data_IF_560523512979
#
_entry.id   IF_560523512979
#
_cell.length_a   1.000
_cell.length_b   1.000
_cell.length_c   1.000
_cell.angle_alpha   90.00
_cell.angle_beta   90.00
_cell.angle_gamma   90.00
#
_symmetry.space_group_name_H-M   'P 1'
#
loop_
_entity.id
_entity.type
_entity.pdbx_description
1 polymer ?
#
# COMPACT_ATOMS: atom_id res chain seq x y z
N UNK A 1 4.58 -29.53 8.96
CA UNK A 1 4.70 -29.44 7.64
C UNK A 1 4.20 -28.12 7.48
N UNK A 2 3.11 -27.95 7.31
CA UNK A 2 1.57 -27.16 6.43
C UNK A 2 2.00 -25.64 6.98
N UNK A 3 2.39 -25.39 8.67
CA UNK A 3 2.83 -23.83 8.85
C UNK A 3 4.14 -23.75 8.27
N UNK A 4 5.21 -24.23 7.73
CA UNK A 4 5.96 -23.75 7.19
C UNK A 4 5.90 -23.34 5.82
N UNK A 5 5.47 -23.70 5.26
CA UNK A 5 4.79 -23.84 3.83
C UNK A 5 3.97 -22.82 3.43
N UNK A 6 2.96 -22.46 4.30
CA UNK A 6 2.48 -20.80 4.69
C UNK A 6 3.21 -19.82 4.62
N UNK A 7 4.11 -19.82 5.93
CA UNK A 7 5.33 -18.96 6.10
C UNK A 7 5.79 -18.62 4.71
N UNK A 8 6.70 -19.22 4.35
CA UNK A 8 7.31 -19.06 3.08
C UNK A 8 6.84 -18.63 1.77
N UNK A 9 4.72 -19.05 1.30
CA UNK A 9 4.76 -18.19 0.75
C UNK A 9 4.39 -16.87 1.09
N UNK A 10 3.84 -16.47 2.51
CA UNK A 10 4.04 -15.11 2.41
C UNK A 10 5.33 -14.43 2.53
N UNK A 11 6.18 -14.80 2.77
CA UNK A 11 7.52 -14.19 2.45
C UNK A 11 7.69 -14.61 1.16
N UNK A 12 7.54 -14.90 0.35
CA UNK A 12 7.40 -15.05 -1.19
C UNK A 12 6.86 -13.58 -1.42
N UNK A 13 5.94 -13.36 -1.08
CA UNK A 13 4.49 -12.46 -1.43
C UNK A 13 5.12 -10.95 -1.05
N UNK A 14 5.40 -11.12 0.11
CA UNK A 14 6.08 -10.17 0.70
C UNK A 14 7.09 -9.48 0.27
N UNK A 15 8.51 -10.26 0.18
CA UNK A 15 9.32 -10.18 -0.95
C UNK A 15 9.24 -9.53 -2.20
N UNK A 16 8.42 -9.89 -3.41
CA UNK A 16 7.86 -9.46 -4.07
C UNK A 16 7.10 -8.01 -4.09
N UNK A 17 5.94 -7.85 -3.26
CA UNK A 17 5.65 -6.60 -2.98
C UNK A 17 6.19 -5.65 -2.36
N UNK A 18 7.89 -6.11 -1.78
CA UNK A 18 8.97 -5.08 -1.13
C UNK A 18 9.27 -4.40 -2.54
N UNK A 19 9.09 -4.29 -3.90
CA UNK A 19 9.81 -3.55 -4.70
C UNK A 19 9.08 -2.49 -5.04
N UNK A 20 7.56 -2.44 -4.81
CA UNK A 20 6.88 -1.45 -4.97
C UNK A 20 7.36 -0.25 -3.83
N UNK A 21 7.66 1.35 -4.41
CA UNK A 21 8.74 2.19 -3.72
C UNK A 21 7.73 2.61 -2.47
N UNK A 22 8.17 2.89 -1.69
CA UNK A 22 7.35 4.14 -0.22
C UNK A 22 7.80 5.36 -0.69
N UNK A 23 6.77 6.08 -1.03
CA UNK A 23 6.60 7.62 -1.57
C UNK A 23 5.42 8.60 -1.58
N UNK A 24 5.25 9.60 -1.35
CA UNK A 24 4.52 10.62 -1.61
C UNK A 24 4.44 11.63 -2.47
N UNK A 25 5.30 11.22 -3.75
CA UNK A 25 4.97 11.94 -5.14
C UNK A 25 3.26 11.89 -5.48
N UNK A 26 3.21 10.22 -6.12
CA UNK A 26 1.35 9.74 -6.41
C UNK A 26 0.76 10.59 -5.94
N UNK A 27 0.85 10.63 -4.46
CA UNK A 27 -0.38 12.00 -3.60
C UNK A 27 0.09 13.18 -3.79
N UNK A 28 0.98 13.43 -3.98
CA UNK A 28 1.04 15.26 -4.71
C UNK A 28 0.94 15.15 -5.90
N UNK A 29 1.05 14.51 -6.48
CA UNK A 29 0.21 14.67 -8.24
C UNK A 29 -0.88 14.61 -7.64
N UNK A 30 -1.61 14.11 -7.67
CA UNK A 30 -2.66 13.45 -7.41
C UNK A 30 -3.37 14.48 -6.88
N UNK A 31 -3.39 15.06 -5.98
CA UNK A 31 -3.55 15.95 -5.08
C UNK A 31 -3.50 18.01 -6.13
N UNK A 32 -2.46 17.89 -6.58
CA UNK A 32 -2.20 18.74 -7.24
C UNK A 32 -3.63 18.91 -8.87
N UNK A 33 -3.95 17.20 -9.28
CA UNK A 33 -4.94 17.33 -10.40
C UNK A 33 -6.16 17.55 -9.68
N UNK A 34 -6.25 17.40 -8.68
CA UNK A 34 -8.11 17.27 -8.24
C UNK A 34 -8.05 19.15 -7.57
N UNK A 35 -7.15 19.84 -7.42
CA UNK A 35 -7.50 20.61 -7.11
C UNK A 35 -7.32 21.38 -5.80
N UNK A 36 -6.43 20.49 -4.84
CA UNK A 36 -6.55 20.60 -3.15
C UNK A 36 -7.84 19.89 -2.57
N UNK A 37 -8.73 19.04 -3.33
CA UNK A 37 -9.53 18.24 -2.56
C UNK A 37 -9.97 17.62 -1.26
N UNK A 38 -10.68 17.19 -0.78
CA UNK A 38 -10.57 16.28 0.66
C UNK A 38 -10.22 15.61 0.37
N UNK A 39 -9.74 15.01 1.22
CA UNK A 39 -8.71 13.31 1.69
C UNK A 39 -8.97 12.17 1.01
N UNK A 40 -10.64 12.15 1.09
CA UNK A 40 -10.91 10.96 0.32
C UNK A 40 -10.97 10.98 -1.42
N UNK A 41 -10.96 12.48 -2.10
CA UNK A 41 -10.85 12.02 -2.94
C UNK A 41 -9.29 11.89 -3.63
N UNK A 42 -8.46 11.99 -3.10
CA UNK A 42 -6.88 11.69 -3.11
C UNK A 42 -6.78 10.09 -3.19
N UNK A 43 -7.46 9.93 -1.91
CA UNK A 43 -6.94 8.14 -1.83
C UNK A 43 -6.86 7.38 -2.67
N UNK A 44 -5.63 6.71 -2.87
CA UNK A 44 -5.60 5.63 -3.79
C UNK A 44 -5.98 3.92 -3.83
N UNK A 45 -6.66 3.78 -4.27
CA UNK A 45 -6.86 1.93 -4.53
C UNK A 45 -6.22 1.25 -4.73
N UNK A 46 -6.09 -0.35 -4.72
CA UNK A 46 -5.04 -1.10 -4.93
C UNK A 46 -4.44 -1.12 -6.18
N UNK A 47 -5.73 -0.88 -7.21
CA UNK A 47 -5.34 -1.20 -8.57
C UNK A 47 -4.65 -0.22 -9.16
N UNK A 48 -4.79 1.05 -9.22
CA UNK A 48 -4.38 2.42 -9.14
C UNK A 48 -3.01 2.04 -8.79
N UNK A 49 -2.43 1.70 -7.49
CA UNK A 49 -0.98 1.07 -7.14
C UNK A 49 -0.32 0.30 -8.11
N UNK A 50 -0.66 -0.82 -8.19
CA UNK A 50 -0.05 -1.63 -9.22
C UNK A 50 -0.36 -1.50 -10.77
N UNK A 51 -1.13 -0.89 -10.87
CA UNK A 51 -1.25 -0.33 -12.56
C UNK A 51 -0.23 0.76 -12.61
N UNK A 52 -0.44 1.87 -11.63
CA UNK A 52 0.98 2.73 -12.27
C UNK A 52 2.64 2.01 -11.66
N UNK A 53 2.77 1.38 -10.57
CA UNK A 53 4.05 0.60 -10.37
C UNK A 53 4.29 -0.24 -11.46
N UNK A 54 3.61 -0.89 -12.72
CA UNK A 54 3.82 -1.65 -13.67
C UNK A 54 4.21 -0.57 -14.50
N UNK A 55 3.21 0.21 -14.66
CA UNK A 55 3.76 1.23 -15.92
C UNK A 55 4.83 2.38 -15.91
N UNK A 56 5.12 2.53 -14.93
CA UNK A 56 5.63 3.85 -14.35
C UNK A 56 6.56 3.75 -12.98
N UNK A 57 6.88 2.74 -12.67
CA UNK A 57 7.47 2.35 -11.17
C UNK A 57 7.21 3.19 -9.85
N UNK A 58 6.17 3.37 -10.10
CA UNK A 58 5.72 4.48 -8.94
C UNK A 58 5.29 3.67 -7.86
N UNK A 59 4.90 4.17 -6.44
CA UNK A 59 4.78 3.59 -5.60
C UNK A 59 3.45 3.85 -4.66
N UNK A 60 3.66 4.28 -3.00
CA UNK A 60 2.79 5.38 -2.32
C UNK A 60 3.19 5.25 -0.92
N UNK A 61 2.26 5.78 -0.43
CA UNK A 61 2.10 5.76 1.19
C UNK A 61 1.65 4.59 2.35
N UNK A 62 2.09 4.44 3.25
CA UNK A 62 1.62 3.71 4.14
C UNK A 62 0.50 2.85 3.98
N UNK A 63 -0.72 4.17 3.99
CA UNK A 63 -2.31 3.73 3.85
C UNK A 63 -2.73 2.81 2.13
N UNK A 64 -2.31 3.69 0.71
CA UNK A 64 -1.87 3.03 0.14
C UNK A 64 -1.41 1.64 -0.38
N UNK A 65 -0.39 1.92 0.55
CA UNK A 65 0.46 0.22 0.51
C UNK A 65 -0.12 -0.76 1.06
N UNK A 66 -0.47 -0.65 2.02
CA UNK A 66 -1.28 -1.06 3.19
C UNK A 66 -2.31 -1.73 2.69
N UNK A 67 -3.33 -1.24 1.78
CA UNK A 67 -4.54 -1.86 1.30
C UNK A 67 -4.45 -2.64 0.62
N UNK A 68 -3.17 -1.71 -0.37
CA UNK A 68 -2.45 -2.94 -1.78
C UNK A 68 -2.10 -4.40 -1.32
N UNK A 69 -1.34 -4.32 -0.03
CA UNK A 69 -1.08 -5.20 -0.19
C UNK A 69 -2.20 -5.91 0.75
N UNK A 70 -2.71 -5.74 1.20
CA UNK A 70 -4.07 -6.43 2.12
C UNK A 70 -4.86 -6.94 0.86
N UNK A 71 -5.25 -6.11 -0.13
CA UNK A 71 -6.39 -6.72 -1.62
C UNK A 71 -5.48 -8.09 -1.97
N UNK A 72 -4.31 -8.30 -1.76
CA UNK A 72 -3.30 -9.32 -2.15
C UNK A 72 -3.30 -10.47 -1.64
N UNK A 73 -3.17 -10.45 0.18
CA UNK A 73 -3.23 -10.90 0.80
C UNK A 73 -4.66 -11.89 1.18
N UNK A 74 -6.05 -11.48 0.84
CA UNK A 74 -7.39 -11.84 0.99
C UNK A 74 -7.28 -12.78 0.64
N UNK A 75 -7.27 -12.46 -0.87
CA UNK A 75 -7.48 -13.69 -1.82
C UNK A 75 -6.49 -15.28 -1.85
N UNK A 76 -5.23 -14.54 -1.22
CA UNK A 76 -4.07 -16.00 -0.60
C UNK A 76 -4.51 -16.45 0.40
N UNK A 77 -5.92 -15.99 0.77
CA UNK A 77 -6.02 -16.94 2.12
C UNK A 77 -5.35 -16.47 3.37
N UNK A 78 -4.67 -15.34 3.64
CA UNK A 78 -3.93 -14.97 4.46
C UNK A 78 -5.20 -14.15 5.32
N UNK A 79 -5.19 -14.54 6.89
CA UNK A 79 -6.13 -13.04 7.42
C UNK A 79 -5.06 -11.86 7.66
N UNK A 80 -6.02 -11.30 7.35
CA UNK A 80 -5.06 -9.72 7.77
C UNK A 80 -6.55 -8.88 7.75
N UNK A 81 -5.93 -7.58 9.56
CA UNK A 81 -6.63 -6.58 8.92
C UNK A 81 -6.18 -5.18 9.58
N UNK A 82 -6.87 -4.46 9.31
CA UNK A 82 -6.25 -2.81 9.74
C UNK A 82 -5.92 -2.64 11.33
N UNK A 83 -5.05 -1.97 11.37
CA UNK A 83 -4.43 -1.38 12.46
C UNK A 83 -3.95 -0.03 12.29
N UNK A 84 -4.49 0.89 12.98
CA UNK A 84 -3.87 2.31 13.06
C UNK A 84 -2.94 2.63 14.08
N UNK A 85 -1.84 3.42 13.96
CA UNK A 85 -0.53 3.54 14.74
C UNK A 85 -0.37 5.01 14.72
N UNK A 86 -0.05 5.98 15.72
CA UNK A 86 0.84 7.04 15.55
C UNK A 86 2.31 7.08 15.96
N UNK A 87 2.76 7.28 14.71
CA UNK A 87 4.00 7.59 14.31
C UNK A 87 4.67 9.38 15.16
N UNK A 88 4.76 8.83 16.98
CA UNK A 88 4.96 10.63 17.66
C UNK A 88 5.82 11.89 17.06
N UNK A 89 6.42 11.61 16.07
CA UNK A 89 7.52 12.22 15.21
C UNK A 89 7.21 13.28 14.56
N UNK A 90 5.87 13.80 14.85
CA UNK A 90 5.60 15.26 14.03
C UNK A 90 3.72 14.94 14.02
N UNK A 91 3.09 16.31 13.67
CA UNK A 91 1.53 17.23 13.39
C UNK A 91 1.54 15.72 12.21
N UNK A 92 0.41 15.51 12.00
CA UNK A 92 0.24 14.85 11.30
C UNK A 92 0.98 14.08 10.35
N UNK A 93 1.69 13.22 11.23
CA UNK A 93 2.95 11.73 10.72
C UNK A 93 1.61 10.68 11.51
N UNK A 94 1.44 9.76 10.99
CA UNK A 94 0.94 8.86 10.92
C UNK A 94 1.40 7.10 10.47
#
# INVERSE_FOLDING_TARGET
MAAAGSLNRLRAVLSDFAAIPYENLTKIIKFARQGGSEPQEILRFPWEVFEDHERYGLGGTCFSLTYALKSLLDPLGFYSYYITADMKTGRNVH
#
